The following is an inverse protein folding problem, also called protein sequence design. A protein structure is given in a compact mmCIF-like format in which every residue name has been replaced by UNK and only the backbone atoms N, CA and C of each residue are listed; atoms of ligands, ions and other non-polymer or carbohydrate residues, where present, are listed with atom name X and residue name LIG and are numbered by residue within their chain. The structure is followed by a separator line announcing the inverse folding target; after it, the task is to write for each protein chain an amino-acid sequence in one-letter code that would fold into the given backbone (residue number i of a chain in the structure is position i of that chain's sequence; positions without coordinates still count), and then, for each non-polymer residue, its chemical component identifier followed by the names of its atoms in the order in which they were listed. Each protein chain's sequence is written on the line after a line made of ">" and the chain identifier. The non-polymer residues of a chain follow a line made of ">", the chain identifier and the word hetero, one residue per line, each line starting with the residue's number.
data_IF_665413098860
#
_entry.id   IF_665413098860
#
_cell.length_a   1.000
_cell.length_b   1.000
_cell.length_c   1.000
_cell.angle_alpha   90.00
_cell.angle_beta   90.00
_cell.angle_gamma   90.00
#
_symmetry.space_group_name_H-M   'P 1'
#
loop_
_entity.id
_entity.type
_entity.pdbx_description
1 polymer ?
#
# COMPACT_ATOMS: atom_id res chain seq x y z
N UNK A 1 -0.95 -10.23 10.71
CA UNK A 1 0.88 -9.44 10.59
C UNK A 1 0.06 -8.45 10.36
N UNK A 2 1.19 -6.81 10.91
CA UNK A 2 1.11 -5.65 10.71
C UNK A 2 2.04 -5.05 10.13
N UNK A 3 1.84 -4.58 9.28
CA UNK A 3 2.16 -4.19 8.55
C UNK A 3 2.46 -2.45 7.51
N UNK A 4 3.60 -1.91 7.75
CA UNK A 4 3.46 -0.21 7.35
C UNK A 4 3.59 0.14 5.97
N UNK A 5 2.45 0.87 5.32
CA UNK A 5 2.53 1.14 3.86
C UNK A 5 2.70 2.52 3.58
N UNK A 6 3.76 2.67 2.70
CA UNK A 6 3.78 4.32 2.17
C UNK A 6 3.39 4.31 0.51
N UNK A 7 2.53 5.07 -0.01
CA UNK A 7 2.33 5.12 -1.11
C UNK A 7 2.88 6.20 -1.62
N UNK A 8 3.41 6.53 -3.06
CA UNK A 8 3.95 7.84 -3.91
C UNK A 8 3.33 8.33 -5.03
N UNK A 9 3.76 9.55 -4.76
CA UNK A 9 3.34 10.04 -6.20
C UNK A 9 1.64 10.20 -6.62
N UNK A 10 0.99 9.67 -7.72
CA UNK A 10 0.20 9.49 -8.35
C UNK A 10 -1.04 8.59 -7.10
N UNK A 11 -0.29 7.51 -6.78
CA UNK A 11 -0.72 6.30 -6.09
C UNK A 11 -1.37 6.98 -4.91
N UNK A 12 -1.37 7.99 -4.24
CA UNK A 12 -1.93 8.65 -3.68
C UNK A 12 -3.22 9.29 -3.72
N UNK A 13 -3.85 9.22 -4.67
CA UNK A 13 -5.21 9.72 -5.79
C UNK A 13 -5.87 8.43 -5.05
N UNK A 14 -5.97 7.24 -5.39
CA UNK A 14 -6.64 6.02 -5.02
C UNK A 14 -6.73 5.85 -3.35
N UNK A 15 -5.86 6.70 -2.35
CA UNK A 15 -5.73 6.55 -1.22
C UNK A 15 -6.78 7.58 0.00
N UNK A 16 -7.13 7.28 0.95
CA UNK A 16 -8.05 8.07 1.90
C UNK A 16 -6.81 9.34 2.39
N UNK A 17 -7.72 10.37 2.31
CA UNK A 17 -6.58 11.94 2.48
C UNK A 17 -6.07 11.58 3.74
N UNK A 18 -6.45 10.99 5.36
CA UNK A 18 -5.81 10.88 6.18
C UNK A 18 -4.32 9.94 6.17
N UNK A 19 -4.49 9.07 5.04
CA UNK A 19 -3.00 8.00 4.93
C UNK A 19 -2.65 8.44 3.47
N UNK A 20 -2.76 9.78 3.15
CA UNK A 20 -2.03 10.31 1.95
C UNK A 20 -1.09 10.53 2.22
N UNK A 21 0.21 10.50 1.34
CA UNK A 21 1.82 11.06 1.76
C UNK A 21 2.55 10.97 2.88
N UNK A 22 1.92 9.55 3.64
CA UNK A 22 2.74 9.25 5.12
C UNK A 22 2.58 7.84 4.96
N UNK A 23 3.27 6.97 6.20
CA UNK A 23 3.27 5.61 6.45
C UNK A 23 2.38 5.61 7.36
N UNK A 24 1.73 4.33 6.92
CA UNK A 24 0.40 3.80 8.09
C UNK A 24 0.30 2.52 8.25
N UNK A 25 0.03 1.97 9.64
CA UNK A 25 -0.05 0.53 9.70
C UNK A 25 -1.27 -0.21 9.20
N UNK A 26 -1.03 -1.27 8.46
CA UNK A 26 -2.31 -2.06 8.07
C UNK A 26 -1.88 -3.68 8.75
N UNK A 27 -3.17 -3.95 8.78
CA UNK A 27 -3.35 -5.49 8.96
C UNK A 27 -3.37 -6.46 8.50
N UNK A 28 -2.80 -7.39 7.89
CA UNK A 28 -2.78 -8.16 6.84
C UNK A 28 -3.09 -9.82 7.60
N UNK A 29 -3.53 -10.50 6.43
CA UNK A 29 -3.45 -11.67 7.03
C UNK A 29 -2.37 -12.02 6.51
N UNK A 30 -1.70 -13.30 7.06
CA UNK A 30 -0.42 -13.94 6.72
C UNK A 30 -0.13 -14.63 5.86
N UNK A 31 -1.04 -14.83 4.98
CA UNK A 31 -0.72 -15.90 3.63
C UNK A 31 -1.56 -14.90 2.73
N UNK A 32 -1.81 -13.14 2.92
CA UNK A 32 -1.94 -12.17 2.02
C UNK A 32 -0.78 -12.24 0.84
N UNK A 33 -1.08 -12.05 0.06
CA UNK A 33 -0.26 -11.87 -1.61
C UNK A 33 -0.18 -9.98 -1.67
N UNK A 34 1.15 -9.23 -1.76
CA UNK A 34 1.38 -7.93 -2.15
C UNK A 34 0.15 -7.49 -2.53
N UNK A 35 -0.61 -7.87 -3.69
CA UNK A 35 -0.95 -7.69 -4.75
C UNK A 35 -2.82 -7.44 -3.88
N UNK A 36 -3.34 -8.39 -3.38
CA UNK A 36 -4.69 -8.08 -2.82
C UNK A 36 -4.42 -7.06 -1.61
N UNK A 37 -3.17 -7.15 -0.95
CA UNK A 37 -3.08 -5.98 0.30
C UNK A 37 -3.38 -4.58 -0.57
N UNK A 38 -2.98 -4.62 -1.52
CA UNK A 38 -2.58 -3.16 -2.35
C UNK A 38 -4.35 -2.80 -2.93
N UNK A 39 -4.68 -3.88 -3.27
CA UNK A 39 -6.04 -3.40 -4.10
C UNK A 39 -7.13 -3.77 -2.37
N UNK A 40 -6.92 -4.11 -1.67
CA UNK A 40 -7.74 -3.89 -0.82
C UNK A 40 -7.43 -2.46 0.13
N UNK A 41 -6.37 -1.91 -0.06
CA UNK A 41 -6.48 -0.35 0.25
C UNK A 41 -7.02 0.66 -0.51
N UNK A 42 -7.51 0.59 -1.96
CA UNK A 42 -7.60 1.55 -3.11
C UNK A 42 -7.14 1.20 -4.28
N UNK A 43 -5.95 0.78 -3.98
CA UNK A 43 -4.77 0.91 -5.08
C UNK A 43 -5.00 -0.21 -6.25
N UNK A 44 -5.45 0.20 -7.71
CA UNK A 44 -5.34 -0.97 -8.61
C UNK A 44 -3.90 -1.65 -8.88
N UNK A 45 -3.34 -3.09 -8.60
CA UNK A 45 -2.44 -3.35 -8.62
C UNK A 45 -1.38 -3.12 -9.76
N UNK A 46 -2.33 -2.89 -10.94
CA UNK A 46 -1.99 -3.10 -12.31
C UNK A 46 -1.14 -0.97 -12.37
N UNK A 47 -1.45 -0.65 -11.26
CA UNK A 47 -1.13 0.78 -11.42
C UNK A 47 0.49 0.90 -10.60
N UNK A 48 0.92 0.13 -10.13
CA UNK A 48 1.98 0.10 -9.20
C UNK A 48 3.54 -0.35 -10.05
N UNK A 49 4.12 0.31 -10.61
CA UNK A 49 5.38 -0.03 -11.47
C UNK A 49 6.52 -0.36 -10.56
N UNK A 50 6.86 -0.15 -8.94
CA UNK A 50 7.92 -0.56 -8.35
C UNK A 50 7.21 -0.63 -6.74
N UNK A 51 7.46 -1.68 -6.04
CA UNK A 51 7.76 -2.15 -4.26
C UNK A 51 9.14 -2.02 -3.86
N UNK A 52 8.92 -1.36 -3.11
CA UNK A 52 10.24 -1.33 -1.78
C UNK A 52 9.61 -1.79 -1.01
N UNK A 53 10.66 -2.79 -0.47
CA UNK A 53 10.28 -3.63 0.79
C UNK A 53 11.48 -3.23 1.75
N UNK A 54 11.04 -2.61 2.99
CA UNK A 54 11.70 -1.84 3.95
C UNK A 54 12.45 -1.12 3.28
N UNK A 55 12.34 -0.01 2.35
CA UNK A 55 13.54 1.12 2.02
C UNK A 55 14.11 0.23 0.66
N UNK A 56 14.25 -1.16 -0.02
CA UNK A 56 15.26 -1.59 -0.86
C UNK A 56 14.39 -1.96 -2.01
#
# INVERSE_FOLDING_TARGET
>A
MVVAFRFYEELNDFIAPERRRREFDFACATDATIKHVIEALGVPHTEVELILVNGV
#
